data_IF_041620897663
#
_entry.id   IF_041620897663
#
_cell.length_a   1.000
_cell.length_b   1.000
_cell.length_c   1.000
_cell.angle_alpha   90.00
_cell.angle_beta   90.00
_cell.angle_gamma   90.00
#
_symmetry.space_group_name_H-M   'P 1'
#
loop_
_entity.id
_entity.type
_entity.pdbx_description
1 polymer ?
#
# COMPACT_ATOMS: atom_id res chain seq x y z
N UNK A 1 31.03 -19.87 -35.64
CA UNK A 1 31.75 -18.89 -35.18
C UNK A 1 30.33 -17.23 -34.64
N UNK A 2 29.12 -17.88 -34.65
CA UNK A 2 27.75 -17.01 -34.83
C UNK A 2 27.65 -16.90 -33.48
N UNK A 3 27.74 -18.12 -32.31
CA UNK A 3 27.48 -18.10 -31.13
C UNK A 3 28.16 -17.37 -30.01
N UNK A 4 29.13 -16.74 -30.19
CA UNK A 4 30.12 -16.21 -28.97
C UNK A 4 29.63 -14.95 -29.36
N UNK A 5 29.74 -14.24 -30.95
CA UNK A 5 29.32 -12.85 -29.99
C UNK A 5 27.87 -12.44 -29.90
N UNK A 6 26.95 -13.08 -29.89
CA UNK A 6 25.69 -13.01 -29.23
C UNK A 6 25.50 -13.40 -27.74
N UNK A 7 26.17 -14.06 -27.20
CA UNK A 7 26.25 -14.08 -25.73
C UNK A 7 26.74 -12.89 -24.77
N UNK A 8 28.10 -12.32 -25.94
CA UNK A 8 29.07 -11.06 -25.39
C UNK A 8 27.58 -10.06 -25.41
N UNK A 9 27.05 -10.15 -26.21
CA UNK A 9 26.12 -8.57 -26.51
C UNK A 9 25.35 -8.65 -25.59
N UNK A 10 25.04 -9.59 -25.18
CA UNK A 10 23.81 -10.19 -24.22
C UNK A 10 23.93 -9.81 -22.41
N UNK A 11 25.03 -10.17 -22.40
CA UNK A 11 25.74 -9.97 -21.03
C UNK A 11 26.14 -8.26 -20.87
N UNK A 12 26.94 -7.41 -22.26
CA UNK A 12 26.96 -5.90 -21.80
C UNK A 12 25.70 -5.30 -21.80
N UNK A 13 25.03 -5.70 -22.27
CA UNK A 13 23.35 -4.97 -22.46
C UNK A 13 23.13 -5.17 -20.98
N UNK A 14 23.11 -6.25 -20.90
CA UNK A 14 22.67 -6.87 -19.11
C UNK A 14 23.21 -5.94 -18.19
N UNK A 15 24.90 -5.33 -18.25
CA UNK A 15 25.24 -4.84 -17.34
C UNK A 15 25.22 -3.31 -17.40
N UNK A 16 24.53 -2.97 -18.92
CA UNK A 16 24.50 -1.56 -19.07
C UNK A 16 23.11 -1.57 -18.28
N UNK A 17 22.35 -2.01 -18.54
CA UNK A 17 20.85 -1.92 -17.96
C UNK A 17 20.86 -1.96 -16.17
N UNK A 18 21.95 -2.65 -15.77
CA UNK A 18 21.88 -2.77 -14.31
C UNK A 18 22.46 -1.40 -13.70
N UNK A 19 23.43 -0.97 -14.70
CA UNK A 19 23.89 0.16 -14.10
C UNK A 19 23.04 1.09 -14.45
N UNK A 20 22.81 1.61 -15.16
CA UNK A 20 21.26 2.87 -15.34
C UNK A 20 20.37 2.99 -14.35
N UNK A 21 20.26 1.49 -14.09
CA UNK A 21 18.81 1.18 -13.33
C UNK A 21 19.32 1.66 -11.51
N UNK A 22 20.74 1.14 -11.54
CA UNK A 22 21.16 1.53 -9.89
C UNK A 22 21.43 3.72 -10.07
N UNK A 23 22.11 4.11 -11.17
CA UNK A 23 22.09 4.96 -11.04
C UNK A 23 20.85 5.67 -11.12
N UNK A 24 19.90 5.13 -11.73
CA UNK A 24 18.08 5.99 -11.38
C UNK A 24 18.18 6.21 -10.11
N UNK A 25 18.03 4.88 -9.27
CA UNK A 25 17.62 4.70 -8.21
C UNK A 25 18.87 5.51 -7.13
N UNK A 26 20.31 5.84 -7.00
CA UNK A 26 20.65 6.85 -6.50
C UNK A 26 20.55 8.27 -6.52
N UNK A 27 19.87 8.54 -7.76
CA UNK A 27 19.13 9.90 -8.12
C UNK A 27 18.10 10.19 -7.61
N UNK A 28 17.45 8.73 -7.51
CA UNK A 28 16.14 9.28 -6.44
C UNK A 28 15.97 9.08 -5.00
N UNK A 29 17.05 8.28 -4.42
CA UNK A 29 17.80 8.43 -3.15
C UNK A 29 18.07 9.69 -2.69
N UNK A 30 18.87 10.58 -3.21
CA UNK A 30 19.24 11.96 -3.37
C UNK A 30 17.90 12.94 -3.18
N UNK A 31 16.92 12.63 -4.17
CA UNK A 31 16.10 13.78 -4.43
C UNK A 31 14.92 13.42 -3.03
N UNK A 32 15.08 11.90 -2.59
CA UNK A 32 13.99 11.47 -1.61
C UNK A 32 14.98 12.51 0.18
N UNK A 33 16.58 12.62 -0.19
CA UNK A 33 17.18 12.79 0.85
C UNK A 33 16.95 14.60 1.12
N UNK A 34 16.93 15.01 0.21
CA UNK A 34 17.00 16.30 -0.02
C UNK A 34 15.50 16.55 0.47
N UNK A 35 14.28 15.76 -0.02
CA UNK A 35 13.01 16.39 0.65
C UNK A 35 12.83 16.00 2.41
N UNK A 36 13.22 14.81 2.39
CA UNK A 36 13.58 14.10 4.17
C UNK A 36 13.92 15.68 4.60
N UNK A 37 15.11 16.17 4.44
CA UNK A 37 16.20 17.00 4.91
C UNK A 37 15.36 18.63 5.03
N UNK A 38 14.19 18.62 4.40
CA UNK A 38 13.60 19.83 4.55
C UNK A 38 12.97 20.30 6.28
N UNK A 39 12.82 21.86 6.27
CA UNK A 39 12.47 21.90 7.53
C UNK A 39 10.79 21.53 8.13
N UNK A 40 10.74 20.22 8.75
CA UNK A 40 9.47 19.90 8.58
C UNK A 40 8.85 20.83 9.99
N UNK A 41 9.40 21.64 10.97
CA UNK A 41 9.06 22.79 11.97
C UNK A 41 8.15 23.64 11.23
N UNK A 42 8.19 23.77 9.71
CA UNK A 42 7.32 24.99 8.56
C UNK A 42 6.15 24.41 8.21
N UNK A 43 6.18 22.62 8.03
CA UNK A 43 4.82 22.49 7.25
C UNK A 43 3.71 22.33 8.39
N UNK A 44 2.88 23.02 8.07
CA UNK A 44 1.74 22.84 8.79
C UNK A 44 0.38 22.11 8.44
N UNK A 45 -0.08 20.83 8.99
CA UNK A 45 -0.94 20.07 9.12
C UNK A 45 -1.73 19.55 10.18
N UNK A 46 -2.86 19.20 10.21
CA UNK A 46 -3.82 18.81 10.83
C UNK A 46 -4.80 17.62 10.63
N UNK A 47 -3.86 16.98 9.78
CA UNK A 47 -4.06 15.48 8.94
C UNK A 47 -4.39 14.36 10.30
N UNK A 48 -5.34 13.44 10.45
CA UNK A 48 -5.00 12.70 11.58
C UNK A 48 -4.18 11.23 10.84
N UNK A 49 -4.29 11.10 9.86
CA UNK A 49 -3.76 9.76 9.27
C UNK A 49 -2.43 9.59 10.00
N UNK A 50 -2.38 7.70 10.43
CA UNK A 50 -1.36 7.27 11.33
C UNK A 50 -0.95 8.38 12.09
N UNK A 51 -2.29 8.90 13.03
CA UNK A 51 -1.59 10.15 14.27
C UNK A 51 -1.04 9.78 15.52
N UNK A 52 -2.19 7.94 15.56
CA UNK A 52 -1.67 7.48 16.89
C UNK A 52 -0.05 6.56 16.89
N UNK A 53 0.26 5.80 15.60
CA UNK A 53 1.00 5.09 15.24
C UNK A 53 2.67 6.19 15.04
N UNK A 54 2.41 7.08 14.96
CA UNK A 54 3.21 8.27 14.68
C UNK A 54 3.76 9.31 16.28
N UNK A 55 2.46 9.01 17.06
CA UNK A 55 2.56 9.87 18.83
C UNK A 55 2.44 11.10 18.39
N UNK A 56 1.41 11.20 17.15
CA UNK A 56 0.89 13.25 17.36
C UNK A 56 -0.48 13.07 17.77
N UNK A 57 -1.21 12.30 17.86
CA UNK A 57 -2.83 12.38 18.02
C UNK A 57 -2.15 13.31 19.76
N UNK A 58 -3.30 13.77 19.77
CA UNK A 58 -3.50 14.95 21.23
C UNK A 58 -2.58 16.12 21.02
N UNK A 59 -1.74 16.15 20.56
CA UNK A 59 -0.05 17.13 20.74
C UNK A 59 -0.55 18.45 20.04
N UNK A 60 0.15 19.28 20.59
CA UNK A 60 -0.68 20.78 20.24
C UNK A 60 0.19 20.92 18.69
N UNK A 61 -0.54 21.74 18.07
CA UNK A 61 0.50 22.34 16.99
C UNK A 61 1.58 22.46 16.57
N UNK A 62 2.42 23.01 17.22
CA UNK A 62 4.06 22.80 17.49
C UNK A 62 4.47 21.56 18.22
N UNK A 63 4.18 20.71 19.06
CA UNK A 63 4.41 19.75 19.20
C UNK A 63 4.66 18.61 18.10
N UNK A 64 3.01 18.51 16.84
CA UNK A 64 3.08 17.98 15.75
C UNK A 64 4.39 18.16 15.12
N UNK A 65 4.51 19.31 14.68
CA UNK A 65 5.49 19.76 14.34
C UNK A 65 7.05 19.65 14.25
N UNK A 66 7.02 19.29 15.98
CA UNK A 66 8.36 18.86 16.41
C UNK A 66 8.61 17.51 16.05
N UNK A 67 7.19 16.81 16.31
CA UNK A 67 7.36 15.47 15.71
C UNK A 67 7.47 15.13 14.37
N UNK A 68 6.71 15.25 13.95
CA UNK A 68 6.92 15.57 12.38
C UNK A 68 8.89 15.46 12.00
N UNK A 69 9.43 16.21 12.60
CA UNK A 69 10.72 16.64 12.09
C UNK A 69 11.79 15.67 12.87
N UNK A 70 11.51 14.88 13.81
CA UNK A 70 12.03 13.72 14.54
C UNK A 70 11.32 11.99 13.65
N UNK A 71 10.30 12.57 13.32
CA UNK A 71 9.76 11.16 12.53
C UNK A 71 11.04 11.75 11.57
N UNK A 72 11.04 12.27 10.26
CA UNK A 72 12.12 12.81 9.32
C UNK A 72 13.43 12.17 9.72
N UNK A 73 14.20 12.81 10.79
CA UNK A 73 15.33 12.19 11.22
C UNK A 73 15.44 10.92 11.56
N UNK A 74 14.45 10.13 11.43
CA UNK A 74 14.39 8.83 12.31
C UNK A 74 14.39 7.79 10.99
N UNK A 75 13.57 8.25 9.56
CA UNK A 75 13.60 7.86 8.51
C UNK A 75 15.00 8.49 7.22
N UNK A 76 15.19 9.39 8.42
CA UNK A 76 17.15 9.79 7.54
C UNK A 76 17.93 8.55 8.06
N UNK A 77 17.99 8.52 9.39
CA UNK A 77 18.84 7.17 9.82
C UNK A 77 18.24 5.90 8.31
N UNK A 78 17.27 5.39 8.53
CA UNK A 78 17.39 4.53 7.67
C UNK A 78 17.91 4.45 6.43
N UNK A 79 17.73 5.38 5.60
CA UNK A 79 18.06 5.69 4.22
C UNK A 79 19.79 5.87 4.28
N UNK A 80 20.45 6.35 5.61
CA UNK A 80 21.35 6.05 5.80
C UNK A 80 22.38 4.78 5.80
N UNK A 81 21.73 3.98 6.67
CA UNK A 81 21.93 2.98 7.32
C UNK A 81 21.74 1.62 5.78
N UNK A 82 20.66 1.74 5.42
CA UNK A 82 19.77 0.54 4.93
C UNK A 82 20.11 0.48 3.25
N UNK A 83 20.50 -0.79 2.72
CA UNK A 83 21.00 -1.39 1.22
C UNK A 83 19.15 -1.09 0.59
N UNK A 84 19.72 -0.79 -0.98
CA UNK A 84 18.30 -1.17 -1.69
C UNK A 84 17.78 -2.50 -1.48
N UNK A 85 18.91 -3.38 -1.82
CA UNK A 85 18.08 -4.73 -1.43
C UNK A 85 17.66 -5.26 0.29
N UNK A 86 17.34 -4.45 0.92
CA UNK A 86 17.23 -4.76 2.26
C UNK A 86 15.54 -4.74 2.26
N UNK A 87 15.28 -6.19 3.27
CA UNK A 87 13.60 -5.89 3.31
C UNK A 87 13.27 -5.63 4.44
N UNK A 88 12.24 -5.30 4.62
CA UNK A 88 11.23 -4.61 5.76
C UNK A 88 9.95 -5.56 5.97
N UNK A 89 9.99 -6.31 6.89
CA UNK A 89 8.70 -6.83 7.38
C UNK A 89 7.79 -6.23 8.06
N UNK A 90 6.65 -6.57 7.49
CA UNK A 90 5.19 -6.42 8.30
C UNK A 90 5.34 -6.83 10.20
N UNK A 91 4.83 -5.90 11.06
CA UNK A 91 4.41 -6.70 12.32
C UNK A 91 4.34 -8.16 12.20
N UNK A 92 3.28 -8.40 11.60
CA UNK A 92 2.42 -9.96 11.47
C UNK A 92 3.34 -10.63 10.30
N UNK A 93 4.26 -10.18 9.77
CA UNK A 93 4.97 -11.07 9.21
C UNK A 93 4.38 -12.16 7.86
N UNK A 94 3.65 -10.92 7.44
CA UNK A 94 2.45 -11.55 6.15
C UNK A 94 2.90 -10.62 5.04
N UNK A 95 3.69 -9.81 5.08
CA UNK A 95 3.66 -8.74 3.90
C UNK A 95 5.65 -8.40 4.06
N UNK A 96 6.49 -7.72 3.17
CA UNK A 96 7.23 -7.36 3.05
C UNK A 96 7.57 -7.02 1.93
N UNK A 97 8.45 -5.29 2.25
CA UNK A 97 9.12 -4.85 1.32
C UNK A 97 10.51 -4.57 1.23
N UNK A 98 10.94 -4.11 0.01
CA UNK A 98 12.62 -4.02 -0.79
C UNK A 98 12.81 -2.18 -0.06
N UNK A 99 13.74 -2.10 0.23
CA UNK A 99 13.56 -0.12 0.28
C UNK A 99 14.23 0.27 -0.79
N UNK A 100 14.88 -0.30 -2.24
CA UNK A 100 14.51 -0.20 -3.50
C UNK A 100 12.97 0.23 -3.72
N UNK A 101 12.25 -0.38 -3.31
CA UNK A 101 9.98 -0.04 -3.65
C UNK A 101 10.21 1.25 -2.90
N UNK A 102 10.91 1.28 -1.76
CA UNK A 102 10.40 2.60 -1.07
C UNK A 102 11.10 3.94 -2.00
N UNK A 103 12.51 4.13 -2.30
CA UNK A 103 12.98 4.80 -2.47
C UNK A 103 12.50 5.42 -4.40
N UNK A 104 12.31 6.28 -4.33
CA UNK A 104 11.78 6.96 -5.59
C UNK A 104 10.60 7.27 -5.32
N UNK A 105 9.64 6.19 -4.68
CA UNK A 105 8.37 6.38 -4.88
C UNK A 105 7.86 6.90 -3.70
N UNK A 106 7.73 6.39 -2.61
CA UNK A 106 6.73 7.10 -1.51
C UNK A 106 7.09 8.89 -1.20
N UNK A 107 8.38 9.44 -1.43
CA UNK A 107 8.46 10.67 -1.12
C UNK A 107 7.53 11.63 -2.04
N UNK A 108 7.58 11.07 -2.98
CA UNK A 108 7.15 12.36 -4.16
C UNK A 108 6.92 11.53 -5.71
N UNK A 109 6.96 10.17 -5.66
CA UNK A 109 6.55 9.17 -6.60
C UNK A 109 5.13 8.70 -6.58
N UNK A 110 4.90 7.95 -7.41
CA UNK A 110 3.71 6.60 -7.63
C UNK A 110 3.85 5.60 -7.00
N UNK A 111 2.73 5.29 -6.13
CA UNK A 111 2.93 4.35 -5.38
C UNK A 111 2.96 2.77 -6.21
N UNK A 112 3.63 1.70 -6.86
CA UNK A 112 3.09 0.79 -6.97
C UNK A 112 2.87 -0.22 -6.23
N UNK A 113 2.26 -1.73 -6.27
CA UNK A 113 1.99 -2.55 -5.60
C UNK A 113 2.37 -2.72 -4.31
N UNK A 114 3.58 -2.56 -3.97
CA UNK A 114 4.38 -2.96 -2.74
C UNK A 114 4.29 -2.48 -1.65
N UNK A 115 4.20 -1.07 -2.01
CA UNK A 115 4.15 0.15 -0.30
C UNK A 115 2.50 -0.08 -0.06
N UNK A 116 2.12 0.02 -1.11
CA UNK A 116 0.36 -0.46 -1.06
C UNK A 116 0.14 -1.70 -0.22
N UNK A 117 -0.10 -2.65 -0.63
CA UNK A 117 0.12 -3.70 0.06
C UNK A 117 0.58 -4.08 1.27
N UNK A 118 1.65 -3.80 1.32
CA UNK A 118 2.48 -3.24 2.93
C UNK A 118 1.73 -2.71 3.71
N UNK A 119 1.35 -1.24 3.40
CA UNK A 119 0.18 -0.42 4.16
C UNK A 119 -1.50 -1.09 4.50
N UNK A 120 -1.55 -1.91 3.47
CA UNK A 120 -2.93 -2.83 3.91
C UNK A 120 -2.88 -3.82 4.87
N UNK A 121 -1.33 -4.56 4.85
CA UNK A 121 -1.16 -5.52 5.52
C UNK A 121 -1.30 -4.95 7.12
N UNK A 122 -0.40 -4.07 7.20
CA UNK A 122 -0.57 -3.24 8.54
C UNK A 122 -1.74 -2.90 9.22
N UNK A 123 -2.35 -2.64 7.98
CA UNK A 123 -3.85 -1.97 8.77
C UNK A 123 -5.02 -3.44 9.00
N UNK A 124 -4.65 -4.10 7.77
CA UNK A 124 -5.25 -5.96 8.21
C UNK A 124 -5.04 -6.11 9.47
N UNK A 125 -3.78 -6.24 9.90
CA UNK A 125 -3.05 -6.80 11.41
C UNK A 125 -2.98 -5.78 12.29
N UNK A 126 -3.71 -4.97 12.62
CA UNK A 126 -3.25 -3.62 13.85
C UNK A 126 -5.25 -3.68 13.88
N UNK A 127 -6.52 -3.68 12.99
CA UNK A 127 -7.70 -3.78 12.79
C UNK A 127 -7.76 -4.85 13.56
N UNK A 128 -8.94 -4.51 14.36
CA UNK A 128 -9.95 -6.04 14.91
C UNK A 128 -10.53 -6.30 14.07
N UNK A 129 -10.99 -8.43 13.37
CA UNK A 129 -11.88 -8.20 12.77
C UNK A 129 -11.67 -8.15 11.03
N UNK A 130 -10.69 -7.24 10.24
CA UNK A 130 -10.15 -6.63 9.41
C UNK A 130 -9.71 -8.28 8.30
N UNK A 131 -10.10 -8.22 7.01
CA UNK A 131 -9.73 -9.51 5.82
C UNK A 131 -8.97 -8.37 5.04
N UNK A 132 -7.97 -8.38 4.55
CA UNK A 132 -7.40 -7.52 3.45
C UNK A 132 -7.40 -8.45 2.24
N UNK A 133 -7.04 -8.18 1.17
CA UNK A 133 -6.90 -9.04 0.16
C UNK A 133 -5.96 -7.91 -0.62
N UNK A 134 -4.86 -9.05 -1.88
CA UNK A 134 -3.55 -8.01 -2.44
C UNK A 134 -4.61 -7.12 -3.47
N UNK A 135 -3.59 -6.61 -4.37
CA UNK A 135 -3.96 -5.62 -5.14
C UNK A 135 -4.09 -6.76 -6.42
N UNK A 136 -3.16 -7.68 -6.40
CA UNK A 136 -3.86 -8.15 -7.59
C UNK A 136 -4.44 -9.38 -7.52
N UNK A 137 -5.21 -9.14 -7.29
CA UNK A 137 -6.54 -9.83 -6.91
C UNK A 137 -7.15 -10.32 -8.25
N UNK A 138 -7.10 -8.54 -8.62
CA UNK A 138 -8.11 -9.15 -9.70
C UNK A 138 -7.31 -9.24 -11.22
N UNK A 139 -6.16 -9.36 -11.36
CA UNK A 139 -4.96 -9.84 -11.92
C UNK A 139 -4.51 -11.07 -12.02
N UNK A 140 -4.36 -11.64 -10.74
CA UNK A 140 -4.22 -13.09 -10.63
C UNK A 140 -4.81 -13.99 -9.88
N UNK A 141 -6.56 -13.52 -10.00
CA UNK A 141 -7.47 -14.68 -9.56
C UNK A 141 -7.55 -14.30 -8.08
N UNK A 142 -9.02 -14.71 -7.59
CA UNK A 142 -9.42 -14.71 -6.40
C UNK A 142 -8.76 -15.83 -5.07
N UNK A 143 -8.69 -15.53 -4.19
CA UNK A 143 -7.47 -16.71 -3.31
C UNK A 143 -9.07 -17.43 -2.79
N UNK A 144 -8.90 -18.80 -2.04
CA UNK A 144 -9.46 -19.24 -1.25
C UNK A 144 -9.84 -18.65 -0.66
N UNK A 145 -11.52 -19.37 -0.07
CA UNK A 145 -11.97 -18.20 1.30
C UNK A 145 -11.35 -18.90 2.32
N UNK A 146 -10.96 -17.26 3.42
CA UNK A 146 -10.58 -17.64 4.94
C UNK A 146 -10.90 -19.27 5.65
N UNK A 147 -10.41 -19.57 6.62
CA UNK A 147 -11.07 -20.76 7.25
C UNK A 147 -11.89 -19.75 8.63
N UNK A 148 -11.23 -18.71 8.95
CA UNK A 148 -12.72 -18.10 9.76
C UNK A 148 -14.45 -17.43 9.09
N UNK A 149 -14.72 -17.66 10.06
CA UNK A 149 -16.11 -17.28 9.98
C UNK A 149 -16.26 -15.68 9.24
N UNK A 150 -17.09 -15.50 8.25
CA UNK A 150 -17.04 -14.62 7.82
C UNK A 150 -18.30 -13.49 8.75
N UNK A 151 -18.84 -14.28 9.81
CA UNK A 151 -19.59 -13.47 10.59
C UNK A 151 -18.56 -12.62 11.60
N UNK A 152 -17.32 -13.63 11.70
CA UNK A 152 -16.23 -13.20 12.86
C UNK A 152 -15.93 -11.84 12.10
N UNK A 153 -16.05 -11.20 10.84
CA UNK A 153 -15.27 -10.38 10.24
C UNK A 153 -16.26 -9.12 9.91
N UNK A 154 -15.68 -7.97 10.73
CA UNK A 154 -16.19 -6.64 10.35
C UNK A 154 -15.66 -5.76 9.01
N UNK A 155 -14.71 -6.15 8.62
CA UNK A 155 -13.94 -5.46 6.79
C UNK A 155 -13.37 -6.26 6.27
N UNK A 156 -13.90 -5.74 4.96
CA UNK A 156 -13.25 -6.46 4.00
C UNK A 156 -12.50 -5.69 3.27
N UNK A 157 -11.07 -5.63 2.57
CA UNK A 157 -10.66 -4.51 2.02
C UNK A 157 -9.93 -4.92 0.52
N UNK A 158 -10.28 -4.21 -0.18
CA UNK A 158 -9.32 -4.65 -1.58
C UNK A 158 -9.10 -3.20 -2.02
N UNK A 159 -7.63 -3.21 -2.14
CA UNK A 159 -6.94 -1.81 -3.13
C UNK A 159 -7.05 -2.78 -4.97
N UNK A 160 -7.55 -1.40 -5.18
CA UNK A 160 -7.48 -2.13 -7.04
C UNK A 160 -6.49 -0.92 -7.45
N UNK A 161 -5.56 -1.81 -8.63
CA UNK A 161 -5.08 -0.88 -9.70
C UNK A 161 -5.74 -0.88 -10.87
N UNK A 162 -5.86 0.11 -11.29
CA UNK A 162 -6.84 0.37 -12.01
C UNK A 162 -6.01 1.26 -13.00
N UNK A 163 -6.15 0.36 -14.32
CA UNK A 163 -5.23 0.52 -15.47
C UNK A 163 -3.25 0.56 -15.71
N UNK A 164 -3.02 0.34 -14.14
CA UNK A 164 -1.50 0.21 -14.16
C UNK A 164 -1.07 1.89 -13.33
N UNK A 165 -2.09 2.91 -13.64
CA UNK A 165 -1.80 4.14 -13.22
C UNK A 165 -2.24 4.77 -12.02
N UNK A 166 -3.40 4.32 -11.97
CA UNK A 166 -4.56 4.75 -10.32
C UNK A 166 -4.77 3.71 -9.35
N UNK A 167 -4.85 4.27 -8.20
CA UNK A 167 -5.42 3.05 -7.34
C UNK A 167 -6.50 3.66 -6.94
N UNK A 168 -7.71 2.48 -6.63
CA UNK A 168 -8.96 2.65 -5.94
C UNK A 168 -9.07 1.76 -4.75
N UNK A 169 -10.49 2.08 -3.50
CA UNK A 169 -10.02 0.74 -2.97
C UNK A 169 -11.66 0.28 -2.49
N UNK A 170 -11.52 -0.72 -2.42
CA UNK A 170 -13.27 -1.60 -1.94
C UNK A 170 -13.16 -1.78 -0.46
N UNK A 171 -13.84 -0.77 0.47
CA UNK A 171 -13.89 -1.03 1.64
C UNK A 171 -15.43 -2.02 1.76
N UNK A 172 -15.51 -3.15 1.73
CA UNK A 172 -16.85 -3.74 2.99
C UNK A 172 -16.94 -3.83 3.81
N UNK A 173 -17.81 -3.12 4.48
CA UNK A 173 -18.37 -3.23 5.78
C UNK A 173 -19.01 -4.47 6.42
N UNK A 174 -19.42 -5.26 6.88
CA UNK A 174 -19.61 -6.21 7.61
C UNK A 174 -20.57 -6.49 8.59
N UNK A 175 -21.87 -6.36 8.75
CA UNK A 175 -22.23 -6.45 9.94
C UNK A 175 -23.33 -7.80 10.39
N UNK A 176 -22.97 -8.54 10.88
CA UNK A 176 -24.06 -9.90 11.84
C UNK A 176 -24.72 -9.50 12.61
N UNK A 177 -25.82 -9.39 12.62
CA UNK A 177 -27.14 -9.88 13.54
C UNK A 177 -27.31 -11.24 13.45
N UNK A 178 -26.79 -11.16 15.06
CA UNK A 178 -26.96 -12.81 15.24
C UNK A 178 -29.05 -13.23 15.68
N UNK A 179 -29.17 -12.39 16.18
CA UNK A 179 -30.34 -12.47 16.37
C UNK A 179 -31.41 -13.09 15.39
N UNK A 180 -31.22 -12.10 14.11
CA UNK A 180 -31.99 -12.51 12.86
C UNK A 180 -31.36 -13.42 11.87
N UNK A 181 -30.18 -14.24 12.48
CA UNK A 181 -28.95 -14.70 11.69
C UNK A 181 -28.68 -14.36 10.17
N UNK A 182 -28.25 -12.71 10.06
CA UNK A 182 -28.44 -12.24 8.88
C UNK A 182 -27.25 -11.78 8.74
N UNK A 183 -26.14 -11.37 7.91
CA UNK A 183 -25.37 -11.20 7.64
C UNK A 183 -25.29 -9.80 7.12
N UNK A 184 -25.34 -8.51 6.85
CA UNK A 184 -25.20 -7.30 6.19
C UNK A 184 -24.14 -7.24 6.06
N UNK A 185 -24.21 -6.60 4.31
CA UNK A 185 -23.10 -6.35 3.64
C UNK A 185 -22.93 -4.95 2.66
N UNK A 186 -22.69 -4.06 3.32
CA UNK A 186 -22.21 -2.55 2.39
C UNK A 186 -20.92 -2.34 1.77
N UNK A 187 -20.59 -2.34 0.76
CA UNK A 187 -19.65 -1.52 0.08
C UNK A 187 -19.48 -0.53 0.11
N UNK A 188 -18.56 0.00 -0.07
CA UNK A 188 -17.87 1.05 -0.09
C UNK A 188 -17.01 1.65 -0.98
N UNK A 189 -17.25 2.04 -2.18
CA UNK A 189 -15.85 2.50 -3.37
C UNK A 189 -15.04 3.82 -2.98
N UNK A 190 -14.09 3.71 -3.18
CA UNK A 190 -13.42 5.09 -3.47
C UNK A 190 -12.35 5.21 -4.41
N UNK A 191 -12.31 6.35 -5.14
CA UNK A 191 -11.50 6.33 -6.41
C UNK A 191 -10.70 7.90 -6.07
N UNK A 192 -9.88 8.62 -5.56
CA UNK A 192 -9.80 9.94 -4.86
C UNK A 192 -9.60 10.96 -6.21
N UNK A 193 -9.56 10.61 -7.59
CA UNK A 193 -10.29 11.41 -8.72
C UNK A 193 -11.30 12.04 -8.84
N UNK A 194 -12.39 10.88 -8.66
CA UNK A 194 -13.97 10.91 -9.05
C UNK A 194 -13.69 10.91 -11.04
N UNK A 195 -13.07 9.87 -11.00
CA UNK A 195 -13.17 9.97 -12.69
C UNK A 195 -13.87 8.87 -13.50
N UNK A 196 -14.96 9.17 -14.21
CA UNK A 196 -16.01 8.22 -14.80
C UNK A 196 -15.32 6.95 -14.65
N UNK A 197 -14.64 6.87 -16.05
CA UNK A 197 -13.52 5.62 -16.41
C UNK A 197 -13.44 5.14 -15.52
N UNK A 198 -13.00 5.19 -14.33
CA UNK A 198 -12.70 4.38 -12.96
C UNK A 198 -13.39 4.13 -12.45
N UNK A 199 -14.83 4.96 -12.30
CA UNK A 199 -15.71 4.21 -11.83
C UNK A 199 -16.36 3.09 -12.19
N UNK A 200 -16.22 2.74 -13.19
CA UNK A 200 -16.77 1.97 -13.95
C UNK A 200 -16.08 0.28 -14.09
N UNK A 201 -15.06 0.59 -13.88
CA UNK A 201 -13.55 -0.57 -13.58
C UNK A 201 -13.74 -0.81 -12.18
N UNK A 202 -14.32 -0.18 -10.92
CA UNK A 202 -14.32 -0.36 -9.97
C UNK A 202 -15.67 -0.64 -9.46
N UNK A 203 -16.67 0.01 -10.35
CA UNK A 203 -17.88 -1.43 -10.07
C UNK A 203 -17.91 -2.86 -11.02
N UNK A 204 -16.91 -2.89 -11.74
CA UNK A 204 -16.30 -4.34 -12.41
C UNK A 204 -15.72 -4.58 -10.80
N UNK A 205 -14.38 -4.17 -10.33
CA UNK A 205 -13.72 -5.03 -8.96
C UNK A 205 -14.59 -5.30 -8.49
N UNK A 206 -15.96 -5.11 -7.65
CA UNK A 206 -17.21 -5.25 -7.16
C UNK A 206 -17.78 -6.50 -7.45
N UNK A 207 -18.36 -6.38 -8.44
CA UNK A 207 -19.82 -7.06 -9.20
C UNK A 207 -18.92 -8.11 -9.75
N UNK A 208 -17.88 -8.34 -10.44
CA UNK A 208 -17.16 -9.25 -11.39
C UNK A 208 -18.05 -9.12 -13.23
N UNK A 209 -16.49 -9.47 -13.99
CA UNK A 209 -16.60 -9.07 -15.03
C UNK A 209 -17.65 -10.03 -15.36
N UNK A 210 -18.73 -10.09 -16.64
CA UNK A 210 -19.10 -10.82 -17.57
C UNK A 210 -19.22 -10.77 -18.67
N UNK A 211 -19.17 -11.78 -19.75
CA UNK A 211 -19.61 -12.07 -20.86
C UNK A 211 -20.46 -11.32 -21.99
N UNK A 212 -21.01 -11.99 -22.79
CA UNK A 212 -21.85 -10.89 -23.69
C UNK A 212 -23.43 -12.01 -24.01
N UNK A 213 -22.71 -13.24 -23.02
CA UNK A 213 -23.84 -14.05 -22.96
C UNK A 213 -24.55 -13.74 -21.39
N UNK A 214 -23.34 -13.27 -20.24
CA UNK A 214 -24.07 -12.55 -19.57
C UNK A 214 -23.26 -13.61 -18.34
N UNK A 215 -22.53 -13.97 -18.90
CA UNK A 215 -22.04 -15.77 -17.74
C UNK A 215 -20.43 -15.34 -17.22
N UNK A 216 -20.43 -15.47 -16.58
CA UNK A 216 -19.56 -14.36 -15.20
C UNK A 216 -17.79 -15.19 -15.72
N UNK A 217 -17.17 -14.05 -15.91
CA UNK A 217 -15.60 -14.27 -17.34
C UNK A 217 -14.92 -13.98 -15.37
N UNK A 218 -14.69 -13.36 -14.90
CA UNK A 218 -14.01 -13.06 -13.70
C UNK A 218 -15.01 -12.58 -12.55
N UNK A 219 -14.55 -13.57 -10.86
CA UNK A 219 -15.31 -13.12 -9.98
C UNK A 219 -14.80 -11.73 -9.75
N UNK A 220 -16.10 -10.80 -9.00
CA UNK A 220 -15.66 -10.18 -8.37
C UNK A 220 -15.71 -10.34 -6.57
N UNK A 221 -15.77 -8.66 -6.13
CA UNK A 221 -15.27 -8.99 -4.52
C UNK A 221 -17.03 -9.21 -3.81
N UNK A 222 -17.91 -9.35 -4.77
CA UNK A 222 -19.43 -9.53 -4.04
C UNK A 222 -19.52 -11.18 -4.33
N UNK A 223 -18.93 -11.60 -5.28
CA UNK A 223 -18.81 -12.91 -5.65
C UNK A 223 -18.19 -13.94 -4.52
N UNK A 224 -16.68 -13.17 -4.02
CA UNK A 224 -16.25 -14.19 -3.14
C UNK A 224 -16.65 -13.76 -1.66
N UNK A 225 -17.37 -12.99 -1.26
CA UNK A 225 -18.24 -12.90 -0.13
C UNK A 225 -19.15 -13.80 -0.21
N UNK A 226 -19.82 -13.81 -1.76
CA UNK A 226 -20.81 -14.69 -1.59
C UNK A 226 -20.48 -15.97 -0.90
N UNK A 227 -19.41 -16.60 -1.85
CA UNK A 227 -18.67 -18.23 -1.66
C UNK A 227 -18.52 -18.17 -0.16
N UNK A 228 -17.42 -17.00 0.66
CA UNK A 228 -16.79 -17.23 2.05
C UNK A 228 -18.26 -17.34 2.82
N UNK A 229 -19.52 -16.48 2.26
CA UNK A 229 -20.53 -17.06 3.56
C UNK A 229 -21.42 -18.35 3.66
N UNK A 230 -21.24 -18.84 2.12
CA UNK A 230 -21.69 -20.20 1.47
C UNK A 230 -20.94 -21.11 2.30
N UNK A 231 -18.98 -21.00 2.65
CA UNK A 231 -18.34 -22.16 2.44
C UNK A 231 -18.28 -22.01 4.20
N UNK A 232 -18.58 -20.61 5.10
CA UNK A 232 -18.25 -20.78 6.55
C UNK A 232 -19.41 -20.35 7.11
N UNK A 233 -20.97 -20.17 6.52
CA UNK A 233 -22.20 -19.60 7.46
C UNK A 233 -23.31 -20.16 6.52
N UNK A 234 -23.30 -21.48 6.11
CA UNK A 234 -24.42 -21.83 5.05
C UNK A 234 -25.81 -21.40 5.13
N UNK A 235 -26.27 -21.25 6.41
CA UNK A 235 -27.36 -20.85 7.14
C UNK A 235 -27.67 -19.54 7.04
N UNK A 236 -26.85 -18.65 7.28
CA UNK A 236 -27.05 -17.59 7.64
C UNK A 236 -27.44 -16.84 6.12
N UNK A 237 -28.56 -15.99 6.53
CA UNK A 237 -29.08 -14.89 5.41
C UNK A 237 -27.96 -14.08 5.10
N UNK A 238 -27.76 -13.85 3.37
CA UNK A 238 -26.89 -12.59 3.00
C UNK A 238 -27.61 -11.72 2.12
N UNK A 239 -27.39 -10.40 2.80
CA UNK A 239 -28.08 -9.01 2.54
C UNK A 239 -26.66 -8.19 2.11
N UNK A 240 -26.86 -8.17 0.74
CA UNK A 240 -25.70 -7.06 0.11
C UNK A 240 -26.92 -6.06 -0.13
N UNK A 241 -26.25 -4.50 0.28
CA UNK A 241 -26.45 -3.56 -0.34
C UNK A 241 -26.41 -2.63 -1.36
N UNK A 242 -26.56 -2.10 -1.97
CA UNK A 242 -26.26 -0.98 -2.98
C UNK A 242 -24.55 -0.72 -2.59
N UNK A 243 -24.01 -0.38 -3.49
CA UNK A 243 -22.34 0.82 -3.67
C UNK A 243 -23.11 1.70 -2.73
N UNK A 244 -22.02 2.14 -2.40
CA UNK A 244 -22.27 3.68 -1.89
C UNK A 244 -20.58 4.30 -2.52
N UNK A 245 -20.55 5.59 -3.42
CA UNK A 245 -19.78 6.15 -3.65
C UNK A 245 -19.30 6.89 -2.26
N UNK A 246 -18.05 7.07 -1.89
CA UNK A 246 -17.11 7.68 -0.94
C UNK A 246 -16.18 8.92 -2.01
N UNK A 247 -17.14 9.71 -1.68
CA UNK A 247 -16.38 10.66 -3.47
C UNK A 247 -15.13 11.90 -2.12
N UNK A 248 -14.98 12.26 -1.21
CA UNK A 248 -14.28 12.58 -0.07
C UNK A 248 -13.36 12.39 0.45
N UNK A 249 -12.57 12.81 0.69
CA UNK A 249 -11.41 13.59 0.13
C UNK A 249 -10.94 13.42 -1.10
N UNK A 250 -10.93 14.55 -2.25
CA UNK A 250 -10.04 14.31 -3.28
C UNK A 250 -8.88 14.27 -3.10
N UNK A 251 -8.18 14.28 -4.00
CA UNK A 251 -6.71 13.75 -3.94
C UNK A 251 -6.44 15.64 -4.67
N UNK A 252 -5.50 16.40 -3.99
CA UNK A 252 -5.02 17.42 -4.67
C UNK A 252 -4.16 17.42 -5.68
N UNK A 253 -3.76 16.61 -6.14
CA UNK A 253 -2.86 16.28 -7.37
C UNK A 253 -2.79 15.08 -8.17
N UNK A 254 -2.50 14.75 -9.10
CA UNK A 254 -2.71 13.74 -9.79
C UNK A 254 -1.42 12.04 -9.55
N UNK A 255 -0.69 12.41 -8.40
CA UNK A 255 0.13 11.16 -8.04
C UNK A 255 0.05 10.82 -6.51
N UNK A 256 -1.26 11.08 -5.81
CA UNK A 256 -1.45 10.48 -4.71
C UNK A 256 -2.74 9.71 -4.39
N UNK A 257 -2.74 9.15 -5.23
CA UNK A 257 -4.37 8.28 -5.14
C UNK A 257 -3.57 7.37 -3.98
N UNK A 258 -2.57 6.27 -4.41
CA UNK A 258 -2.14 4.96 -3.11
C UNK A 258 -1.87 5.71 -2.23
N UNK A 259 -1.76 7.00 -1.74
CA UNK A 259 -1.46 7.86 -0.40
C UNK A 259 -3.13 7.76 0.28
N UNK A 260 -3.92 8.33 -0.82
CA UNK A 260 -5.52 8.67 -0.49
C UNK A 260 -5.98 7.19 -0.20
N UNK A 261 -6.03 6.21 -0.84
CA UNK A 261 -6.59 4.69 -0.67
C UNK A 261 -6.23 4.25 0.33
N UNK A 262 -4.99 4.30 0.85
CA UNK A 262 -5.11 3.85 2.39
C UNK A 262 -5.03 4.29 3.18
N UNK A 263 -5.08 5.70 3.19
CA UNK A 263 -5.86 7.11 4.38
C UNK A 263 -7.37 6.48 4.69
N UNK A 264 -7.88 6.29 3.43
CA UNK A 264 -9.33 5.95 3.33
C UNK A 264 -9.84 4.83 4.09
N UNK A 265 -8.88 3.47 3.62
CA UNK A 265 -8.89 2.57 4.01
C UNK A 265 -8.81 2.31 5.85
N UNK A 266 -7.22 3.30 6.31
CA UNK A 266 -7.40 3.49 7.81
C UNK A 266 -8.75 3.94 8.39
N UNK A 267 -9.06 5.00 7.82
CA UNK A 267 -10.23 6.02 8.26
C UNK A 267 -11.54 4.75 8.68
N UNK A 268 -11.83 4.02 7.86
CA UNK A 268 -12.87 3.71 8.03
C UNK A 268 -12.46 2.20 9.40
N UNK A 269 -11.43 2.12 9.21
CA UNK A 269 -10.73 0.35 10.41
C UNK A 269 -10.86 0.83 11.90
N UNK A 270 -10.32 2.18 11.43
CA UNK A 270 -10.07 3.23 12.80
C UNK A 270 -11.55 3.68 13.48
N UNK A 271 -12.51 4.02 12.67
CA UNK A 271 -13.88 4.44 12.75
C UNK A 271 -14.07 6.24 12.80
N UNK A 272 -12.20 6.61 12.07
CA UNK A 272 -11.98 7.70 11.96
C UNK A 272 -13.04 8.58 10.79
N UNK A 273 -14.30 8.64 10.76
CA UNK A 273 -15.12 9.13 9.75
C UNK A 273 -14.94 10.67 9.76
N UNK A 274 -14.81 11.39 10.27
CA UNK A 274 -14.00 12.80 10.19
C UNK A 274 -13.15 13.07 8.79
N UNK A 275 -12.16 12.04 8.62
CA UNK A 275 -11.91 11.71 7.18
C UNK A 275 -12.26 12.49 6.15
N UNK A 276 -13.64 12.23 5.98
CA UNK A 276 -14.19 12.32 4.55
C UNK A 276 -14.64 13.60 4.21
N UNK A 277 -14.40 14.52 5.77
CA UNK A 277 -15.10 16.42 5.93
C UNK A 277 -13.72 16.41 5.75
N UNK A 278 -12.40 16.56 5.71
CA UNK A 278 -11.23 16.92 5.68
C UNK A 278 -10.82 17.38 3.80
N UNK A 279 -10.83 18.85 3.81
CA UNK A 279 -9.89 19.38 2.47
C UNK A 279 -8.60 19.05 2.63
N UNK A 280 -8.04 18.07 2.22
CA UNK A 280 -6.28 17.64 2.22
C UNK A 280 -5.67 18.67 1.22
N UNK A 281 -4.90 19.18 1.61
CA UNK A 281 -4.15 19.83 0.86
C UNK A 281 -2.79 19.38 0.21
N UNK A 282 -1.75 19.80 -0.18
CA UNK A 282 -0.83 19.08 -0.67
C UNK A 282 0.63 19.24 0.25
N UNK A 283 0.23 20.09 1.24
CA UNK A 283 0.97 19.68 2.36
C UNK A 283 0.48 18.66 3.50
N UNK A 284 -0.69 18.36 3.58
CA UNK A 284 -0.92 17.32 4.17
C UNK A 284 -0.74 16.23 3.35
N UNK A 285 -0.72 15.95 2.35
CA UNK A 285 -0.23 14.50 1.74
C UNK A 285 1.41 14.10 1.66
N UNK A 286 2.21 16.06 2.21
CA UNK A 286 3.32 15.48 2.44
C UNK A 286 3.28 14.78 3.94
N UNK A 287 2.69 14.99 4.78
CA UNK A 287 2.68 14.37 6.73
C UNK A 287 1.96 13.27 6.05
N UNK A 288 1.38 12.77 5.07
CA UNK A 288 0.46 11.60 5.07
C UNK A 288 2.12 10.63 3.96
N UNK A 289 2.57 10.77 3.95
CA UNK A 289 3.82 10.23 2.76
C UNK A 289 4.78 9.90 3.77
N UNK A 290 5.46 10.52 4.61
CA UNK A 290 6.20 11.03 5.72
C UNK A 290 6.01 9.80 6.68
N UNK A 291 4.45 9.94 7.20
CA UNK A 291 4.02 8.79 8.09
C UNK A 291 3.69 7.90 7.59
N UNK A 292 3.58 7.15 6.38
CA UNK A 292 3.57 6.45 5.71
C UNK A 292 5.15 5.57 5.47
N UNK A 293 5.78 6.39 5.42
CA UNK A 293 7.33 6.08 5.48
C UNK A 293 8.22 5.70 6.54
N UNK A 294 7.33 6.22 7.81
CA UNK A 294 8.47 5.89 8.94
C UNK A 294 7.43 4.69 9.44
N UNK A 295 6.17 4.37 9.09
CA UNK A 295 5.46 2.84 9.04
C UNK A 295 6.00 1.83 8.24
N UNK A 296 7.08 2.55 6.91
CA UNK A 296 7.40 1.62 6.40
C UNK A 296 8.81 0.81 7.07
N UNK A 297 9.33 1.68 7.76
CA UNK A 297 10.84 1.51 7.64
C UNK A 297 11.50 1.64 9.16
N UNK A 298 10.85 2.44 9.95
CA UNK A 298 10.46 2.56 11.12
C UNK A 298 9.91 1.98 11.81
N UNK A 299 8.70 1.57 11.89
CA UNK A 299 7.32 0.66 12.72
C UNK A 299 7.81 -1.02 12.11
N UNK A 300 8.56 -1.00 11.29
CA UNK A 300 8.63 -2.16 10.69
C UNK A 300 9.88 -3.22 10.92
N UNK A 301 10.51 -4.53 10.93
CA UNK A 301 11.19 -4.88 11.22
C UNK A 301 12.46 -5.36 9.95
N UNK A 302 13.79 -5.15 9.83
CA UNK A 302 14.47 -4.74 8.82
C UNK A 302 14.70 -7.16 8.69
N UNK A 303 14.87 -7.38 7.74
CA UNK A 303 14.82 -9.03 7.75
C UNK A 303 16.63 -8.71 7.91
N UNK A 304 17.24 -10.00 8.51
CA UNK A 304 18.31 -10.25 8.80
C UNK A 304 18.13 -11.03 7.15
N UNK A 305 19.80 -10.31 6.79
CA UNK A 305 20.68 -11.34 5.20
C UNK A 305 20.97 -12.41 5.87
N UNK A 306 20.80 -13.05 4.28
CA UNK A 306 21.02 -14.71 4.25
C UNK A 306 22.58 -14.68 4.53
N UNK A 307 23.01 -15.72 4.94
CA UNK A 307 25.00 -15.03 5.03
C UNK A 307 25.57 -15.33 4.02
N UNK A 308 25.28 -16.20 3.28
CA UNK A 308 25.97 -16.56 1.50
C UNK A 308 25.89 -14.97 0.48
N UNK A 309 24.59 -14.16 0.96
CA UNK A 309 24.57 -13.17 0.10
C UNK A 309 25.08 -11.71 0.88
N UNK A 310 25.81 -12.15 2.20
CA UNK A 310 26.76 -10.71 3.25
C UNK A 310 28.09 -11.42 2.21
N UNK A 311 28.61 -12.67 2.40
CA UNK A 311 29.81 -12.95 1.86
C UNK A 311 29.86 -12.90 0.02
N UNK A 312 29.24 -12.47 -0.38
CA UNK A 312 29.15 -12.31 -1.56
C UNK A 312 29.57 -11.35 -1.88
N UNK A 313 28.57 -10.45 -1.39
CA UNK A 313 29.12 -8.49 -1.50
C UNK A 313 29.88 -8.27 -0.99
N UNK A 314 30.32 -9.03 0.42
CA UNK A 314 31.66 -8.70 0.85
C UNK A 314 32.79 -9.24 -0.08
N UNK A 315 32.76 -10.30 -1.18
CA UNK A 315 33.94 -10.69 -1.74
C UNK A 315 33.63 -9.07 -3.70
N UNK A 316 32.46 -9.15 -3.74
CA UNK A 316 32.38 -7.77 -4.86
C UNK A 316 32.75 -6.41 -4.27
N UNK A 317 32.75 -6.02 -2.98
CA UNK A 317 33.38 -4.69 -2.71
C UNK A 317 35.06 -5.04 -2.51
N UNK A 318 35.51 -6.09 -1.91
CA UNK A 318 36.66 -5.90 -1.80
C UNK A 318 37.37 -6.16 -3.51
N UNK A 319 36.69 -6.83 -4.61
CA UNK A 319 37.17 -6.61 -6.16
C UNK A 319 36.69 -5.10 -6.78
N UNK A 320 35.99 -4.68 -6.01
CA UNK A 320 35.80 -3.11 -6.65
C UNK A 320 36.96 -2.15 -6.29
N UNK A 321 37.06 -2.75 -4.53
CA UNK A 321 38.54 -1.44 -4.42
C UNK A 321 39.65 -1.87 -4.74
N UNK A 322 39.79 -3.30 -5.60
CA UNK A 322 41.15 -3.50 -6.29
C UNK A 322 41.28 -2.44 -7.20
N UNK A 323 39.98 -3.01 -8.52
CA UNK A 323 40.52 -1.93 -9.80
C UNK A 323 39.76 -0.60 -9.75
N UNK A 324 39.38 -0.02 -8.43
CA UNK A 324 39.32 1.56 -8.44
C UNK A 324 40.65 1.95 -7.67
N UNK A 325 41.64 1.42 -7.46
CA UNK A 325 43.01 1.44 -7.32
C UNK A 325 43.60 1.91 -8.07
#
# INVERSE_FOLDING_TARGET
>A
MVALTTVCSRQYVGAATTFYYVKTKVRQWFEDRKWLEQDWRKIVSDVDFLAVETGTSGLSSDAVRARHWAIANEVISKFASCRLSAEFVTPSRGSFITFENVVGALCKGWLNDSPIDFCFEVIGSTAEKCHVLSSHTTSTGWPKTPKKLITDTKFIIQPVNLKRSHWGVVITTLHYLESADILRVHPYLNEPLIDEEYHEDMEESWKGIKDQENEVVMEGLRGFVKRWCQASTPTTKLRIYPIQWVEVPQQPDYASCGVFVVAQAFSYVHGNLQWQHCNVSKTDVQVMRLRMLWLILCKSRESPMARGKVERMKKIHDQLLKELK
#
